data_IF_628534736123
#
_entry.id   IF_628534736123
#
_cell.length_a   1.000
_cell.length_b   1.000
_cell.length_c   1.000
_cell.angle_alpha   90.00
_cell.angle_beta   90.00
_cell.angle_gamma   90.00
#
_symmetry.space_group_name_H-M   'P 1'
#
loop_
_entity.id
_entity.type
_entity.pdbx_description
1 polymer ?
#
# COMPACT_ATOMS: atom_id res chain seq x y z
N UNK A 1 2.22 -47.92 -1.20
CA UNK A 1 3.30 -47.29 -1.06
C UNK A 1 3.65 -46.13 -2.52
N UNK A 2 4.25 -47.08 -3.91
CA UNK A 2 3.96 -46.38 -4.86
C UNK A 2 3.39 -45.21 -5.25
N UNK A 3 1.87 -45.47 -5.12
CA UNK A 3 0.56 -44.80 -5.59
C UNK A 3 0.34 -43.37 -4.71
N UNK A 4 1.11 -43.72 -2.94
CA UNK A 4 1.25 -42.65 -2.17
C UNK A 4 2.05 -41.70 -2.97
N UNK A 5 3.13 -41.79 -3.16
CA UNK A 5 4.11 -41.12 -4.23
C UNK A 5 3.84 -40.42 -5.28
N UNK A 6 2.84 -40.96 -6.27
CA UNK A 6 2.41 -40.28 -7.17
C UNK A 6 1.35 -39.48 -6.85
N UNK A 7 0.97 -39.64 -5.86
CA UNK A 7 -0.43 -38.50 -5.55
C UNK A 7 -0.12 -37.48 -4.74
N UNK A 8 0.68 -37.42 -3.78
CA UNK A 8 1.92 -36.22 -3.23
C UNK A 8 2.58 -35.64 -4.18
N UNK A 9 3.13 -35.81 -5.59
CA UNK A 9 3.72 -35.73 -6.74
C UNK A 9 2.69 -34.85 -7.51
N UNK A 10 1.54 -34.87 -7.56
CA UNK A 10 0.08 -34.17 -8.05
C UNK A 10 -0.20 -33.09 -7.50
N UNK A 11 -0.33 -33.62 -5.86
CA UNK A 11 -0.99 -31.99 -5.20
C UNK A 11 -0.06 -30.96 -5.51
N UNK A 12 1.75 -30.93 -5.42
CA UNK A 12 2.75 -29.83 -5.46
C UNK A 12 2.68 -29.11 -6.27
N UNK A 13 2.56 -29.73 -7.82
CA UNK A 13 1.83 -28.98 -9.10
C UNK A 13 0.86 -28.09 -8.47
N UNK A 14 -0.49 -28.42 -7.91
CA UNK A 14 -1.22 -27.14 -7.86
C UNK A 14 -0.82 -26.03 -7.21
N UNK A 15 -0.49 -25.98 -6.14
CA UNK A 15 0.22 -24.77 -5.42
C UNK A 15 1.20 -23.89 -5.93
N UNK A 16 1.60 -24.34 -7.08
CA UNK A 16 2.08 -23.29 -7.88
C UNK A 16 1.51 -22.02 -9.16
N UNK A 17 -0.09 -22.28 -8.85
CA UNK A 17 -0.91 -21.21 -9.97
C UNK A 17 -1.62 -20.73 -8.45
N UNK A 18 -0.92 -19.49 -8.06
CA UNK A 18 -1.16 -18.37 -7.48
C UNK A 18 -1.55 -17.20 -7.86
N UNK A 19 -2.57 -16.55 -8.60
CA UNK A 19 -2.94 -15.51 -9.26
C UNK A 19 -2.78 -13.95 -8.80
N UNK A 20 -1.45 -12.96 -9.23
CA UNK A 20 -1.41 -12.17 -8.14
C UNK A 20 -2.51 -11.26 -9.56
N UNK A 21 -3.97 -10.94 -9.24
CA UNK A 21 -4.36 -10.00 -9.85
C UNK A 21 -4.03 -8.55 -9.75
N UNK A 22 -2.65 -8.10 -10.52
CA UNK A 22 -2.09 -6.99 -10.78
C UNK A 22 -3.01 -5.83 -11.57
N UNK A 23 -3.60 -5.01 -10.81
CA UNK A 23 -3.80 -3.55 -11.70
C UNK A 23 -2.66 -2.67 -11.84
N UNK A 24 -1.81 -2.78 -13.52
CA UNK A 24 -0.80 -1.63 -13.66
C UNK A 24 -1.48 -0.30 -13.24
N UNK A 25 -0.53 0.51 -12.27
CA UNK A 25 -0.83 1.75 -11.94
C UNK A 25 0.45 2.30 -13.00
N UNK A 26 -0.85 3.30 -14.43
CA UNK A 26 0.38 3.62 -15.26
C UNK A 26 1.24 4.61 -13.92
N UNK A 27 2.52 4.09 -13.92
CA UNK A 27 3.59 5.37 -13.25
C UNK A 27 3.28 6.88 -13.92
N UNK A 28 3.44 7.77 -13.17
CA UNK A 28 3.71 9.13 -14.21
C UNK A 28 5.08 9.18 -14.58
N UNK A 29 5.34 9.26 -16.06
CA UNK A 29 6.84 9.72 -15.95
C UNK A 29 7.42 10.96 -14.82
N UNK A 30 8.17 10.31 -14.27
CA UNK A 30 9.14 11.33 -13.56
C UNK A 30 10.06 12.22 -14.67
N UNK A 31 9.42 13.49 -15.10
CA UNK A 31 9.71 14.85 -15.97
C UNK A 31 10.80 15.03 -14.35
N UNK A 32 12.04 14.62 -15.20
CA UNK A 32 13.07 14.67 -14.53
C UNK A 32 13.40 16.30 -14.33
N UNK A 33 13.05 17.11 -13.65
CA UNK A 33 13.47 18.18 -12.72
C UNK A 33 14.70 17.68 -11.63
N UNK A 34 15.58 17.58 -11.96
CA UNK A 34 16.72 17.29 -11.39
C UNK A 34 16.70 19.49 -10.59
N UNK A 35 15.91 19.30 -9.97
CA UNK A 35 16.10 20.78 -9.22
C UNK A 35 16.65 19.96 -8.07
N UNK A 36 17.38 20.71 -7.15
CA UNK A 36 17.69 20.42 -5.72
C UNK A 36 16.94 21.14 -4.76
N UNK A 37 15.60 20.63 -5.16
CA UNK A 37 14.16 21.90 -3.84
C UNK A 37 14.19 21.28 -3.05
N UNK A 38 13.91 21.52 -2.00
CA UNK A 38 13.10 20.95 -0.61
C UNK A 38 12.07 20.44 -1.36
N UNK A 39 11.22 19.22 -0.92
CA UNK A 39 10.34 18.23 -1.42
C UNK A 39 9.65 18.58 0.18
N UNK A 40 8.70 19.31 -0.10
CA UNK A 40 7.08 19.67 1.77
C UNK A 40 6.39 18.89 1.19
N UNK A 41 5.80 17.92 1.97
CA UNK A 41 4.80 17.37 2.19
C UNK A 41 3.80 18.08 2.96
N UNK A 42 2.55 17.91 3.45
CA UNK A 42 1.65 18.95 4.24
C UNK A 42 0.58 17.20 4.16
N UNK A 43 0.52 17.10 5.51
CA UNK A 43 -0.44 16.10 5.98
C UNK A 43 -1.34 17.07 7.34
N UNK A 44 -2.56 16.45 6.83
CA UNK A 44 -3.99 17.23 7.68
C UNK A 44 -4.86 16.01 8.42
N UNK A 45 -4.95 15.72 9.36
CA UNK A 45 -6.00 14.79 10.12
C UNK A 45 -7.47 15.82 10.05
N UNK A 46 -8.46 15.18 9.63
CA UNK A 46 -9.52 15.82 9.94
C UNK A 46 -10.65 14.38 10.83
N UNK A 47 -10.95 15.03 11.57
CA UNK A 47 -11.69 13.99 13.22
C UNK A 47 -12.56 14.84 13.02
N UNK A 48 -13.08 15.92 13.38
CA UNK A 48 -14.56 16.73 13.46
C UNK A 48 -14.95 16.65 12.48
N UNK A 49 -16.53 16.58 11.93
CA UNK A 49 -17.23 16.98 10.86
C UNK A 49 -17.72 17.79 11.17
N UNK A 50 -18.51 18.66 10.40
CA UNK A 50 -19.57 19.52 11.06
C UNK A 50 -21.17 19.01 10.99
N UNK A 51 -20.83 18.14 10.02
CA UNK A 51 -22.61 17.31 9.48
C UNK A 51 -22.33 16.00 10.53
N UNK A 52 -23.68 16.47 11.21
CA UNK A 52 -24.21 15.61 12.50
C UNK A 52 -23.95 13.85 12.26
N UNK A 53 -24.42 13.73 10.87
CA UNK A 53 -24.60 12.42 10.13
C UNK A 53 -23.55 11.64 9.59
N UNK A 54 -22.58 12.67 9.76
CA UNK A 54 -20.96 11.94 9.76
C UNK A 54 -20.61 11.80 11.30
N UNK A 55 -19.94 10.40 11.63
CA UNK A 55 -19.59 10.14 12.76
C UNK A 55 -18.11 10.26 12.77
N UNK A 56 -17.33 10.89 13.55
CA UNK A 56 -15.80 11.63 13.80
C UNK A 56 -15.27 10.20 13.77
N UNK A 57 -13.89 10.66 13.52
CA UNK A 57 -12.57 9.60 13.47
C UNK A 57 -12.27 9.82 14.73
N UNK A 58 -12.18 8.81 15.22
CA UNK A 58 -11.29 8.74 16.44
C UNK A 58 -9.47 8.79 16.94
N UNK A 59 -9.05 8.67 15.80
CA UNK A 59 -7.70 8.38 15.29
C UNK A 59 -7.02 9.46 14.00
N UNK A 60 -7.43 10.13 13.76
CA UNK A 60 -7.13 11.19 12.54
C UNK A 60 -5.46 11.64 12.60
N UNK A 61 -5.79 12.15 14.17
CA UNK A 61 -4.91 12.63 14.91
C UNK A 61 -3.24 12.08 14.70
N UNK A 62 -3.16 10.56 15.10
CA UNK A 62 -2.69 9.44 15.27
C UNK A 62 -2.14 9.17 13.74
N UNK A 63 -3.04 9.04 12.90
CA UNK A 63 -2.79 8.44 11.76
C UNK A 63 -1.94 9.61 10.87
N UNK A 64 -2.18 11.21 11.15
CA UNK A 64 -1.46 12.10 10.79
C UNK A 64 -0.01 12.30 11.40
N UNK A 65 0.35 12.11 12.91
CA UNK A 65 1.39 12.07 13.27
C UNK A 65 2.07 9.98 13.13
N UNK A 66 1.67 9.74 12.37
CA UNK A 66 2.16 8.37 11.67
C UNK A 66 2.47 8.48 10.37
N UNK A 67 2.14 9.47 9.89
CA UNK A 67 2.20 9.71 8.42
C UNK A 67 3.81 10.70 8.48
N UNK A 68 4.26 11.48 9.18
CA UNK A 68 4.57 12.29 9.58
C UNK A 68 6.16 11.57 9.62
N UNK A 69 6.32 10.25 10.02
CA UNK A 69 7.52 9.50 10.40
C UNK A 69 7.34 8.30 9.36
N UNK A 70 6.55 8.14 8.63
CA UNK A 70 6.40 7.28 6.88
C UNK A 70 6.72 8.74 6.07
N UNK A 71 8.34 8.82 6.30
CA UNK A 71 8.71 9.36 5.38
C UNK A 71 8.61 9.25 3.86
N UNK A 72 8.82 9.60 3.21
CA UNK A 72 8.30 10.29 1.63
C UNK A 72 9.47 9.60 0.99
N UNK A 73 9.59 8.09 1.19
CA UNK A 73 10.49 6.95 0.63
C UNK A 73 10.12 6.69 -0.43
N UNK A 74 9.23 7.29 -1.16
CA UNK A 74 9.14 7.24 -2.69
C UNK A 74 10.43 8.03 -3.67
N UNK A 75 11.57 7.69 -2.87
CA UNK A 75 12.95 8.33 -3.50
C UNK A 75 13.98 7.29 -3.20
N UNK A 76 13.67 5.54 -3.50
CA UNK A 76 14.78 4.88 -4.45
C UNK A 76 13.97 3.58 -4.80
#
# INVERSE_FOLDING_TARGET
MKSYLIFLSILTNVCLYSQSKGVTESTPSPQSGEGRGEVYAVVVGISDYQDKDIPDLRFADKDAEALQIFKIQCRR
#
